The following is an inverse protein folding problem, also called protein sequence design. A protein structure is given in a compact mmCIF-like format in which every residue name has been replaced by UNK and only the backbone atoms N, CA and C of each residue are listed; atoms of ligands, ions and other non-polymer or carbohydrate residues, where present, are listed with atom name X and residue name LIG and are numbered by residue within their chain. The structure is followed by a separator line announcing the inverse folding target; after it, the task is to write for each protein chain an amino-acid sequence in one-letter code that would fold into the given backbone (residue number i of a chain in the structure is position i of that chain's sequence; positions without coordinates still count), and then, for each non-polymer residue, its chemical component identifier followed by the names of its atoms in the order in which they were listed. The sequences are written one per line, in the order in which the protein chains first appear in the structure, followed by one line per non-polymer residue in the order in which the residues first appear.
data_IF_068649714200
#
_entry.id   IF_068649714200
#
_cell.length_a   1.000
_cell.length_b   1.000
_cell.length_c   1.000
_cell.angle_alpha   90.00
_cell.angle_beta   90.00
_cell.angle_gamma   90.00
#
_symmetry.space_group_name_H-M   'P 1'
#
loop_
_entity.id
_entity.type
_entity.pdbx_description
1 polymer ?
#
# COMPACT_ATOMS: atom_id res chain seq x y z
N UNK A 1 20.75 74.82 9.14
CA UNK A 1 19.18 75.03 10.89
C UNK A 1 19.60 73.13 10.77
N UNK A 2 19.87 72.65 12.25
CA UNK A 2 19.65 71.48 13.08
C UNK A 2 20.28 70.24 12.67
N UNK A 3 21.46 70.33 13.27
CA UNK A 3 21.83 69.20 14.22
C UNK A 3 21.42 68.64 15.23
N UNK A 4 20.80 67.97 16.21
CA UNK A 4 21.61 66.86 16.48
C UNK A 4 21.50 65.20 16.80
N UNK A 5 22.71 64.79 16.71
CA UNK A 5 23.18 63.50 17.59
C UNK A 5 22.26 62.89 18.92
N UNK A 6 21.82 61.56 18.68
CA UNK A 6 21.96 60.69 19.41
C UNK A 6 22.91 59.36 18.87
N UNK A 7 23.86 58.78 19.53
CA UNK A 7 24.42 58.54 20.80
C UNK A 7 23.64 57.44 21.44
N UNK A 8 24.24 56.04 21.88
CA UNK A 8 24.51 55.27 22.99
C UNK A 8 23.22 54.34 22.87
N UNK A 9 23.41 52.62 22.98
CA UNK A 9 22.53 52.23 23.17
C UNK A 9 22.63 50.20 23.56
N UNK A 10 22.95 50.08 24.93
CA UNK A 10 23.47 48.54 24.58
C UNK A 10 21.82 47.87 24.35
N UNK A 11 21.90 46.78 23.98
CA UNK A 11 20.49 46.02 23.53
C UNK A 11 21.45 44.84 24.22
N UNK A 12 20.35 43.59 25.46
CA UNK A 12 20.45 42.92 26.25
C UNK A 12 20.47 41.28 26.04
N UNK A 13 21.22 40.44 26.73
CA UNK A 13 20.74 39.49 27.07
C UNK A 13 19.55 38.58 25.99
N UNK A 14 20.36 37.67 25.24
CA UNK A 14 18.98 36.55 24.93
C UNK A 14 19.66 35.20 24.56
N UNK A 15 19.82 34.88 25.80
CA UNK A 15 19.83 33.02 25.99
C UNK A 15 18.66 32.69 25.71
N UNK A 16 18.19 31.86 24.66
CA UNK A 16 17.00 31.26 24.30
C UNK A 16 17.41 29.73 24.87
N UNK A 17 17.33 29.54 26.09
CA UNK A 17 17.14 27.88 26.64
C UNK A 17 16.39 27.50 25.99
N UNK A 18 16.57 26.63 24.78
CA UNK A 18 15.76 25.78 24.06
C UNK A 18 15.54 24.89 25.00
N UNK A 19 13.99 25.19 25.89
CA UNK A 19 13.22 24.21 26.99
C UNK A 19 13.43 23.12 26.10
N UNK A 20 13.69 22.02 26.08
CA UNK A 20 13.87 20.36 25.34
C UNK A 20 13.12 20.47 26.57
N UNK A 21 11.74 19.60 26.24
CA UNK A 21 10.94 18.64 26.96
C UNK A 21 11.53 17.84 27.01
N UNK A 22 12.21 17.09 28.20
CA UNK A 22 12.40 15.49 28.32
C UNK A 22 10.97 15.14 28.10
N UNK A 23 10.76 14.38 27.08
CA UNK A 23 9.74 13.26 26.95
C UNK A 23 10.20 12.45 27.90
N UNK A 24 10.05 12.31 29.28
CA UNK A 24 10.27 11.18 30.12
C UNK A 24 9.78 10.12 28.96
N UNK A 25 10.56 9.12 28.78
CA UNK A 25 9.98 7.59 28.41
C UNK A 25 8.94 7.42 29.49
N UNK A 26 7.84 7.02 28.89
CA UNK A 26 6.72 6.39 29.11
C UNK A 26 7.15 5.10 29.37
N UNK A 27 7.47 4.98 30.56
CA UNK A 27 7.59 3.39 31.38
C UNK A 27 6.86 2.50 31.46
N UNK A 28 6.34 1.53 30.51
CA UNK A 28 5.36 0.89 30.29
C UNK A 28 5.12 -0.03 31.49
N UNK A 29 4.80 0.71 32.25
CA UNK A 29 4.27 -0.36 33.61
C UNK A 29 3.96 -1.41 33.37
N UNK A 30 4.58 -2.40 33.35
CA UNK A 30 4.63 -4.09 33.38
C UNK A 30 3.39 -4.50 34.51
N UNK A 31 2.40 -4.68 34.15
CA UNK A 31 1.25 -5.28 35.18
C UNK A 31 1.70 -6.02 35.61
N UNK A 32 1.39 -6.50 37.02
CA UNK A 32 2.64 -7.81 37.28
C UNK A 32 1.69 -9.01 36.66
N UNK A 33 2.55 -9.62 35.96
CA UNK A 33 1.73 -11.42 35.96
C UNK A 33 1.19 -11.99 36.65
N UNK A 34 -0.34 -12.80 36.54
CA UNK A 34 -0.31 -13.71 37.37
C UNK A 34 0.61 -14.58 37.68
N UNK A 35 0.85 -14.99 38.81
CA UNK A 35 2.06 -16.32 38.67
C UNK A 35 1.42 -17.34 37.82
N UNK A 36 1.99 -17.90 37.64
CA UNK A 36 2.01 -19.30 36.34
C UNK A 36 1.96 -20.64 37.56
N UNK A 37 0.29 -21.06 37.10
CA UNK A 37 0.43 -22.64 37.52
C UNK A 37 0.73 -23.14 36.42
N UNK A 38 1.10 -24.33 36.86
CA UNK A 38 2.26 -25.23 36.45
C UNK A 38 1.56 -25.26 34.84
N UNK A 39 0.37 -25.47 34.36
CA UNK A 39 -0.06 -25.24 33.01
C UNK A 39 -0.74 -24.69 32.32
N UNK A 40 -0.49 -22.92 32.86
CA UNK A 40 -0.96 -22.11 32.40
C UNK A 40 -0.23 -20.82 31.99
N UNK A 41 -0.72 -20.12 30.43
CA UNK A 41 0.58 -19.07 30.02
C UNK A 41 -0.42 -17.65 29.80
N UNK A 42 0.55 -16.61 30.27
CA UNK A 42 0.03 -15.62 30.22
C UNK A 42 0.80 -14.42 29.06
N UNK A 43 0.01 -14.21 28.46
CA UNK A 43 0.77 -13.23 27.10
C UNK A 43 0.16 -12.18 26.78
N UNK A 44 0.89 -11.05 26.07
CA UNK A 44 0.04 -9.49 26.11
C UNK A 44 0.10 -9.67 24.47
N UNK A 45 -1.21 -9.17 24.30
CA UNK A 45 -1.72 -9.10 22.75
C UNK A 45 -1.93 -7.71 22.28
N UNK A 46 -1.99 -7.28 21.13
CA UNK A 46 -2.85 -5.74 21.05
C UNK A 46 -4.52 -6.07 20.74
N UNK A 47 -5.39 -5.60 21.54
CA UNK A 47 -6.21 -5.58 20.58
C UNK A 47 -6.86 -4.78 19.36
N UNK A 48 -7.06 -5.43 18.23
CA UNK A 48 -7.19 -4.66 16.87
C UNK A 48 -8.66 -3.53 16.87
N UNK A 49 -9.66 -4.23 17.64
CA UNK A 49 -10.69 -3.57 17.48
C UNK A 49 -10.82 -2.32 18.75
N UNK A 50 -10.28 -3.00 20.52
CA UNK A 50 -10.24 -1.77 21.11
C UNK A 50 -8.99 -0.86 20.91
N UNK A 51 -7.91 -1.22 20.66
CA UNK A 51 -6.72 -0.43 20.12
C UNK A 51 -5.95 -0.15 21.66
N UNK A 52 -5.93 -1.07 22.19
CA UNK A 52 -5.23 -0.86 23.16
C UNK A 52 -4.42 -2.86 23.72
N UNK A 53 -3.41 -2.56 24.61
CA UNK A 53 -2.92 -3.68 24.59
C UNK A 53 -3.64 -4.36 25.75
N UNK A 54 -3.64 -6.06 25.63
CA UNK A 54 -4.52 -6.46 26.94
C UNK A 54 -3.58 -8.14 27.02
N UNK A 55 -4.12 -8.20 28.51
CA UNK A 55 -3.31 -9.46 28.78
C UNK A 55 -4.30 -10.55 28.90
N UNK A 56 -4.11 -12.13 28.54
CA UNK A 56 -4.67 -13.24 28.44
C UNK A 56 -4.18 -14.35 29.24
N UNK A 57 -4.14 -15.09 30.72
CA UNK A 57 -3.81 -16.03 30.99
C UNK A 57 -5.02 -17.03 30.11
N UNK A 58 -4.55 -17.91 29.37
CA UNK A 58 -5.17 -19.19 28.96
C UNK A 58 -4.12 -20.78 29.38
N UNK A 59 -4.49 -21.57 29.29
CA UNK A 59 -3.87 -23.58 29.47
C UNK A 59 -3.12 -22.94 28.44
N UNK A 60 -1.70 -24.10 28.52
CA UNK A 60 -0.84 -24.25 27.64
C UNK A 60 -0.94 -24.85 26.29
N UNK A 61 -1.86 -25.96 26.20
CA UNK A 61 -2.63 -26.35 25.11
C UNK A 61 -3.91 -25.50 24.26
N UNK A 62 -4.15 -24.52 24.70
CA UNK A 62 -5.10 -23.50 24.07
C UNK A 62 -3.61 -22.43 23.86
N UNK A 63 -2.71 -22.17 24.37
CA UNK A 63 -1.99 -21.09 23.90
C UNK A 63 -1.27 -22.03 22.46
N UNK A 64 -0.77 -22.87 22.67
CA UNK A 64 -0.31 -23.87 21.42
C UNK A 64 -1.26 -23.94 20.38
N UNK A 65 -2.38 -24.08 20.48
CA UNK A 65 -3.31 -24.46 19.21
C UNK A 65 -3.53 -22.66 18.78
N UNK A 66 -3.71 -21.75 19.26
CA UNK A 66 -3.37 -20.31 18.83
C UNK A 66 -2.06 -19.63 18.51
N UNK A 67 -1.30 -20.50 19.22
CA UNK A 67 0.20 -19.75 18.23
C UNK A 67 0.55 -20.71 17.59
N UNK A 68 0.09 -22.05 17.27
CA UNK A 68 0.23 -23.16 15.68
C UNK A 68 -0.51 -21.98 14.89
N UNK A 69 -1.33 -21.43 14.56
CA UNK A 69 -2.59 -20.81 13.68
C UNK A 69 -1.52 -19.78 12.59
N UNK A 70 -0.68 -19.18 13.44
CA UNK A 70 -0.08 -18.22 13.05
C UNK A 70 1.83 -18.54 12.68
N UNK A 71 2.21 -19.73 12.99
CA UNK A 71 3.19 -20.25 12.07
C UNK A 71 2.70 -21.13 10.79
N UNK A 72 3.56 -20.21 9.73
CA UNK A 72 3.59 -21.03 8.35
C UNK A 72 4.19 -22.39 8.41
N UNK A 73 3.48 -23.18 7.66
CA UNK A 73 4.29 -24.47 7.75
C UNK A 73 5.21 -24.57 6.46
N UNK A 74 6.26 -25.40 6.63
CA UNK A 74 7.52 -25.22 5.96
C UNK A 74 7.46 -25.20 4.35
N UNK A 75 7.95 -24.26 3.42
CA UNK A 75 7.47 -24.68 1.89
C UNK A 75 6.44 -23.34 1.60
N UNK A 76 5.62 -22.93 2.65
CA UNK A 76 4.65 -21.59 2.26
C UNK A 76 5.44 -20.20 2.73
N UNK A 77 5.19 -19.58 1.50
CA UNK A 77 5.16 -17.91 2.01
C UNK A 77 4.30 -16.95 2.29
N UNK A 78 4.53 -16.23 2.89
CA UNK A 78 3.46 -15.04 3.45
C UNK A 78 3.61 -13.98 2.15
N UNK A 79 2.73 -14.03 1.72
CA UNK A 79 2.02 -13.01 0.40
C UNK A 79 1.93 -11.65 1.02
N UNK A 80 2.36 -10.50 0.93
CA UNK A 80 2.07 -8.91 1.01
C UNK A 80 0.93 -8.52 0.03
N UNK A 81 0.18 -7.91 0.37
CA UNK A 81 -0.41 -7.12 -0.60
C UNK A 81 0.18 -5.23 -0.03
N UNK A 82 0.94 -4.94 -1.53
CA UNK A 82 0.85 -4.06 -1.48
C UNK A 82 0.14 -2.52 -2.60
N UNK A 83 0.02 -1.42 -2.21
CA UNK A 83 -0.06 -0.53 -3.23
C UNK A 83 -1.97 -0.43 -3.10
N UNK A 84 -2.03 -0.82 -4.80
CA UNK A 84 -3.60 -0.65 -4.93
C UNK A 84 -4.23 -2.17 -4.06
N UNK A 85 -3.93 -3.06 -3.56
CA UNK A 85 -4.36 -4.12 -3.01
C UNK A 85 -4.74 -4.51 -2.10
N UNK A 86 -3.35 -3.56 -0.93
CA UNK A 86 -3.56 -3.48 0.30
C UNK A 86 -5.06 -3.23 0.74
N UNK A 87 -4.85 -3.82 2.10
CA UNK A 87 -6.60 -4.18 2.75
C UNK A 87 -6.54 -2.57 3.25
N UNK A 88 -6.08 -1.57 3.61
CA UNK A 88 -6.16 0.16 3.86
C UNK A 88 -6.64 0.66 2.66
N UNK A 89 -6.87 0.28 1.23
CA UNK A 89 -6.95 0.79 0.28
C UNK A 89 -8.39 0.19 -0.03
N UNK A 90 -9.14 -0.69 0.78
CA UNK A 90 -10.19 -1.41 0.12
C UNK A 90 -11.47 -0.78 0.02
N UNK A 91 -11.77 0.81 0.49
CA UNK A 91 -12.36 2.01 0.07
C UNK A 91 -12.64 2.90 -0.80
N UNK A 92 -10.44 2.95 -1.42
CA UNK A 92 -10.27 3.99 -1.97
C UNK A 92 -10.73 3.04 -3.80
N UNK A 93 -10.86 1.75 -3.57
CA UNK A 93 -10.45 1.17 -4.71
C UNK A 93 -11.96 0.69 -5.32
N UNK A 94 -13.15 0.72 -4.24
CA UNK A 94 -14.76 0.70 -4.29
C UNK A 94 -15.07 1.86 -4.74
N UNK A 95 -14.37 3.37 -4.32
CA UNK A 95 -14.49 4.13 -5.06
C UNK A 95 -14.89 4.55 -6.42
N UNK A 96 -13.02 4.32 -6.65
CA UNK A 96 -12.56 3.87 -8.05
C UNK A 96 -13.33 3.52 -8.71
N UNK A 97 -13.67 2.06 -8.73
CA UNK A 97 -15.05 1.47 -9.54
C UNK A 97 -15.92 1.87 -9.54
N UNK A 98 -16.73 2.96 -8.53
CA UNK A 98 -18.05 3.19 -8.53
C UNK A 98 -17.70 4.05 -9.89
N UNK A 99 -16.58 5.04 -9.50
CA UNK A 99 -16.66 6.18 -10.48
C UNK A 99 -16.47 5.81 -12.16
N UNK A 100 -15.66 4.74 -12.52
CA UNK A 100 -15.45 4.30 -13.76
C UNK A 100 -16.73 3.43 -14.22
N UNK A 101 -18.08 3.22 -13.02
CA UNK A 101 -18.88 2.93 -13.65
C UNK A 101 -19.80 3.50 -14.28
N UNK A 102 -19.62 5.06 -13.73
CA UNK A 102 -20.56 5.73 -13.92
C UNK A 102 -20.05 6.88 -15.30
N UNK A 103 -19.01 6.38 -15.33
CA UNK A 103 -18.00 7.19 -16.36
C UNK A 103 -18.43 6.23 -17.71
N UNK A 104 -18.82 5.14 -17.45
CA UNK A 104 -19.07 4.69 -19.08
C UNK A 104 -20.17 4.98 -19.97
N UNK A 105 -19.95 5.65 -21.20
CA UNK A 105 -20.66 5.79 -21.85
C UNK A 105 -21.66 4.59 -22.45
N UNK A 106 -22.72 4.75 -22.42
CA UNK A 106 -23.55 3.59 -22.79
C UNK A 106 -23.04 3.21 -24.79
N UNK A 107 -22.69 2.35 -24.52
CA UNK A 107 -21.91 1.57 -25.84
C UNK A 107 -23.58 1.95 -27.13
N UNK A 108 -23.13 3.06 -27.75
CA UNK A 108 -23.96 2.58 -28.99
C UNK A 108 -23.88 1.74 -29.99
N UNK A 109 -24.54 0.43 -30.28
CA UNK A 109 -24.16 -0.23 -31.10
C UNK A 109 -23.57 0.10 -32.75
N UNK A 110 -22.60 0.41 -32.90
CA UNK A 110 -21.96 0.09 -34.20
C UNK A 110 -22.83 -0.21 -34.80
N UNK A 111 -23.45 0.74 -35.91
CA UNK A 111 -23.95 0.29 -36.90
C UNK A 111 -23.01 -0.19 -38.22
N UNK A 112 -23.37 -1.06 -38.46
CA UNK A 112 -22.47 -1.83 -39.47
C UNK A 112 -22.73 -0.72 -40.73
N UNK A 113 -21.59 -0.04 -41.33
CA UNK A 113 -21.52 0.86 -42.40
C UNK A 113 -20.04 -0.14 -43.19
N UNK A 114 -20.39 -1.14 -44.34
CA UNK A 114 -19.69 -1.59 -44.94
C UNK A 114 -18.52 -0.23 -45.75
N UNK A 115 -17.33 -0.42 -45.58
CA UNK A 115 -17.02 0.55 -46.84
C UNK A 115 -17.23 -0.17 -48.52
N UNK A 116 -17.01 1.18 -49.26
CA UNK A 116 -16.74 0.64 -50.42
C UNK A 116 -15.01 -0.08 -51.38
N UNK A 117 -15.38 -0.99 -52.21
CA UNK A 117 -14.41 -1.20 -52.39
C UNK A 117 -13.19 -0.64 -53.11
N UNK A 118 -11.91 -0.62 -53.00
CA UNK A 118 -10.87 -0.25 -53.42
C UNK A 118 -9.49 -1.03 -53.96
N UNK A 119 -9.28 -1.61 -54.70
CA UNK A 119 -8.06 -2.48 -55.21
C UNK A 119 -7.06 -1.58 -55.20
N UNK A 120 -6.23 -1.57 -54.70
CA UNK A 120 -4.67 -1.14 -55.87
C UNK A 120 -3.44 -2.20 -55.11
N UNK A 121 -2.59 -2.40 -55.56
CA UNK A 121 -1.41 -3.32 -55.47
C UNK A 121 -0.26 -2.54 -54.77
N UNK A 122 0.81 -3.37 -54.26
CA UNK A 122 2.29 -2.80 -54.75
C UNK A 122 2.86 -2.48 -52.96
N UNK A 123 3.78 -3.75 -52.62
CA UNK A 123 4.57 -3.13 -51.76
C UNK A 123 5.05 -2.25 -50.44
N UNK A 124 4.65 -2.86 -49.30
CA UNK A 124 5.55 -2.52 -48.19
C UNK A 124 5.26 -3.41 -46.97
N UNK A 125 6.30 -4.03 -46.99
CA UNK A 125 7.42 -5.02 -45.41
C UNK A 125 6.78 -5.37 -44.70
N UNK A 126 6.17 -6.99 -45.16
CA UNK A 126 5.90 -8.08 -44.20
C UNK A 126 5.34 -7.06 -42.50
N UNK A 127 3.96 -6.95 -42.74
CA UNK A 127 3.77 -7.05 -41.01
C UNK A 127 3.56 -8.29 -40.54
N UNK A 128 3.86 -8.36 -39.20
CA UNK A 128 3.63 -9.91 -38.96
C UNK A 128 1.96 -10.08 -38.83
N UNK A 129 0.95 -11.10 -39.61
CA UNK A 129 -0.10 -11.42 -39.26
C UNK A 129 -0.49 -11.13 -38.07
N UNK A 130 -1.47 -10.02 -37.76
CA UNK A 130 -2.06 -9.59 -36.24
C UNK A 130 -2.42 -11.25 -36.09
N UNK A 131 -2.23 -11.48 -34.76
CA UNK A 131 -1.77 -12.92 -34.00
C UNK A 131 -3.39 -13.60 -33.14
N UNK A 132 -3.84 -14.33 -33.91
CA UNK A 132 -5.12 -14.66 -33.26
C UNK A 132 -5.48 -14.69 -31.53
N UNK A 133 -6.06 -14.88 -30.99
CA UNK A 133 -6.33 -14.99 -29.41
C UNK A 133 -7.01 -16.73 -29.47
N UNK A 134 -6.09 -17.24 -28.84
CA UNK A 134 -6.20 -18.57 -28.62
C UNK A 134 -7.36 -19.13 -27.94
N UNK A 135 -8.12 -18.20 -27.24
CA UNK A 135 -9.25 -18.51 -26.34
C UNK A 135 -10.60 -18.51 -27.70
N UNK A 136 -10.47 -17.51 -28.21
CA UNK A 136 -12.08 -17.42 -28.81
C UNK A 136 -11.72 -17.15 -30.23
N UNK A 137 -10.38 -17.53 -31.10
CA UNK A 137 -10.19 -17.24 -32.52
C UNK A 137 -10.61 -16.23 -33.36
N UNK A 138 -11.35 -15.60 -32.99
CA UNK A 138 -11.78 -14.51 -33.47
C UNK A 138 -11.53 -12.93 -33.32
N UNK A 139 -10.66 -12.78 -32.26
CA UNK A 139 -10.29 -11.51 -31.81
C UNK A 139 -8.56 -11.68 -31.92
N UNK A 140 -8.31 -10.30 -32.32
CA UNK A 140 -6.95 -9.94 -32.39
C UNK A 140 -5.76 -9.88 -31.62
N UNK A 141 -4.59 -10.07 -30.98
CA UNK A 141 -3.75 -9.36 -30.32
C UNK A 141 -2.99 -8.11 -30.63
N UNK A 142 -3.29 -7.24 -29.46
CA UNK A 142 -2.04 -5.96 -29.64
C UNK A 142 -1.18 -5.87 -29.08
N UNK A 143 -0.09 -5.58 -29.55
CA UNK A 143 1.21 -5.77 -28.65
C UNK A 143 0.66 -4.11 -28.01
N UNK A 144 0.71 -4.17 -26.82
CA UNK A 144 0.43 -2.92 -25.87
C UNK A 144 2.06 -2.48 -25.75
N UNK A 145 3.40 -2.49 -25.51
CA UNK A 145 4.60 -2.20 -25.18
C UNK A 145 5.57 -3.61 -25.17
N UNK A 146 6.70 -3.38 -25.10
CA UNK A 146 7.87 -4.23 -24.92
C UNK A 146 8.33 -4.11 -23.91
N UNK A 147 8.33 -4.56 -22.70
CA UNK A 147 8.90 -4.80 -21.61
C UNK A 147 10.40 -4.82 -21.31
N UNK A 148 11.03 -4.14 -21.54
CA UNK A 148 12.80 -4.18 -21.08
C UNK A 148 13.09 -4.48 -19.99
N UNK A 149 14.39 -5.27 -19.84
CA UNK A 149 14.60 -5.83 -18.54
C UNK A 149 15.44 -4.64 -18.14
N UNK A 150 14.38 -3.85 -16.70
CA UNK A 150 14.92 -3.02 -16.16
C UNK A 150 16.79 -3.36 -15.57
N UNK A 151 17.46 -2.94 -16.04
CA UNK A 151 18.81 -2.86 -16.16
C UNK A 151 18.32 -2.42 -14.40
N UNK A 152 19.62 -3.58 -13.81
CA UNK A 152 19.50 -3.52 -12.40
C UNK A 152 20.21 -2.23 -11.78
N UNK A 153 19.87 -1.48 -11.35
CA UNK A 153 20.48 -0.06 -10.40
C UNK A 153 21.17 -0.66 -9.37
N UNK A 154 22.45 -0.51 -9.47
CA UNK A 154 23.13 -0.58 -8.47
C UNK A 154 23.32 -0.18 -7.23
N UNK A 155 23.83 -0.67 -6.14
CA UNK A 155 23.27 0.39 -4.48
C UNK A 155 24.21 1.64 -4.93
#
# INVERSE_FOLDING_TARGET
MGRPHHALGAGPAGRARVSCPLRLPHRHHRPPHPRPRHDTVTFRYNDRAAGRQRTETVSGHEFLRRFLQHVLPAGFHKVRYYGLWHAARRDQVRNLRNALLLEQPASTPAAHAEPPGQEHDADAAMAPEPRRCPHCQTGHLRLLCRLSPARPRGP
#
